data_IF_951118549451
#
_entry.id   IF_951118549451
#
_cell.length_a   1.000
_cell.length_b   1.000
_cell.length_c   1.000
_cell.angle_alpha   90.00
_cell.angle_beta   90.00
_cell.angle_gamma   90.00
#
_symmetry.space_group_name_H-M   'P 1'
#
loop_
_entity.id
_entity.type
_entity.pdbx_description
1 polymer ?
#
# COMPACT_ATOMS: atom_id res chain seq x y z
N UNK A 1 -13.11 10.07 13.27
CA UNK A 1 -12.81 10.73 12.07
C UNK A 1 -11.54 10.80 11.72
N UNK A 2 -10.98 10.25 10.82
CA UNK A 2 -9.38 10.37 10.51
C UNK A 2 -8.41 11.23 10.19
N UNK A 3 -9.46 11.92 9.68
CA UNK A 3 -8.93 13.34 8.81
C UNK A 3 -8.60 14.43 9.61
N UNK A 4 -7.14 14.65 9.50
CA UNK A 4 -6.28 15.24 10.69
C UNK A 4 -5.34 14.77 11.59
N UNK A 5 -5.72 13.10 11.91
CA UNK A 5 -4.84 12.47 12.61
C UNK A 5 -3.58 11.94 12.17
N UNK A 6 -3.28 12.08 10.53
CA UNK A 6 -2.31 12.20 9.79
C UNK A 6 -1.74 13.61 9.43
N UNK A 7 -0.33 13.71 9.41
CA UNK A 7 0.33 15.00 9.58
C UNK A 7 1.23 15.15 8.62
N UNK A 8 2.44 13.63 8.38
CA UNK A 8 3.41 13.60 7.48
C UNK A 8 3.41 12.82 6.52
N UNK A 9 3.97 13.03 5.08
CA UNK A 9 3.71 12.09 4.29
C UNK A 9 4.09 11.14 4.02
N UNK A 10 5.33 10.56 5.55
CA UNK A 10 5.42 9.10 5.89
C UNK A 10 4.48 8.49 6.61
N UNK A 11 3.68 9.43 7.36
CA UNK A 11 2.51 8.56 7.84
C UNK A 11 1.56 7.79 7.18
N UNK A 12 0.97 8.72 6.22
CA UNK A 12 0.35 8.46 4.69
C UNK A 12 0.97 7.39 3.93
N UNK A 13 1.90 6.99 4.00
CA UNK A 13 2.85 5.85 3.00
C UNK A 13 2.50 4.75 3.95
N UNK A 14 2.48 4.71 5.27
CA UNK A 14 3.16 3.82 5.97
C UNK A 14 1.16 3.01 6.32
N UNK A 15 0.23 4.18 6.59
CA UNK A 15 -1.23 3.71 6.21
C UNK A 15 -1.54 3.48 5.15
N UNK A 16 -1.19 3.70 3.77
CA UNK A 16 -1.41 3.40 2.54
C UNK A 16 -1.05 1.92 2.32
N UNK A 17 0.25 1.49 2.75
CA UNK A 17 0.36 0.06 2.94
C UNK A 17 -0.05 -0.97 3.92
N UNK A 18 -0.48 -0.11 5.08
CA UNK A 18 -1.38 -1.06 5.86
C UNK A 18 -2.56 -1.65 5.30
N UNK A 19 -3.36 -0.26 4.40
CA UNK A 19 -4.33 -0.72 3.86
C UNK A 19 -4.48 -1.76 2.75
N UNK A 20 -3.56 -1.40 1.87
CA UNK A 20 -3.23 -2.69 1.08
C UNK A 20 -3.22 -3.57 1.03
N UNK A 21 -2.37 -4.32 2.73
CA UNK A 21 -2.62 -5.80 3.20
C UNK A 21 -3.59 -5.90 4.28
N UNK A 22 -4.86 -5.04 4.22
CA UNK A 22 -5.45 -5.27 5.33
C UNK A 22 -7.15 -5.78 5.01
N UNK A 23 -7.32 -5.38 3.31
CA UNK A 23 -8.64 -5.35 3.14
C UNK A 23 -9.36 -6.36 3.69
N UNK A 24 -8.93 -7.99 3.98
CA UNK A 24 -9.85 -9.07 4.46
C UNK A 24 -9.73 -8.61 5.89
N UNK A 25 -9.68 -7.27 6.83
CA UNK A 25 -9.92 -7.29 8.36
C UNK A 25 -9.09 -7.95 9.17
N UNK A 26 -7.83 -8.93 8.98
CA UNK A 26 -7.06 -9.40 9.47
C UNK A 26 -5.77 -8.73 9.27
N UNK A 27 -4.86 -8.75 9.99
CA UNK A 27 -3.50 -9.18 10.08
C UNK A 27 -2.76 -10.39 10.44
N UNK A 28 -2.60 -10.76 8.78
CA UNK A 28 -1.50 -11.94 9.22
C UNK A 28 -0.21 -11.68 9.52
N UNK A 29 0.50 -12.69 10.44
CA UNK A 29 1.74 -11.88 10.93
C UNK A 29 3.19 -11.60 9.61
N UNK A 30 2.58 -12.59 8.77
CA UNK A 30 3.25 -12.62 7.49
C UNK A 30 3.04 -10.97 6.26
N UNK A 31 2.21 -10.71 6.75
CA UNK A 31 1.55 -9.45 5.94
C UNK A 31 2.38 -8.08 6.63
N UNK A 32 2.49 -8.17 8.05
CA UNK A 32 3.07 -7.54 9.17
C UNK A 32 4.39 -7.42 8.93
N UNK A 33 5.39 -8.40 8.77
CA UNK A 33 6.53 -8.95 8.59
C UNK A 33 7.24 -8.12 7.03
N UNK A 34 6.20 -8.30 6.25
CA UNK A 34 5.92 -7.69 4.45
C UNK A 34 6.18 -6.48 4.89
N UNK A 35 5.08 -5.46 5.05
CA UNK A 35 5.18 -3.99 5.28
C UNK A 35 6.31 -3.43 5.88
N UNK A 36 6.79 -4.02 7.10
CA UNK A 36 7.92 -3.61 7.84
C UNK A 36 8.70 -3.45 7.36
N UNK A 37 9.21 -5.02 6.46
CA UNK A 37 10.71 -5.04 5.47
C UNK A 37 10.59 -4.27 4.42
N UNK A 38 9.39 -3.67 3.85
CA UNK A 38 9.02 -2.95 2.97
C UNK A 38 9.10 -1.08 3.41
N UNK A 39 9.16 -1.00 4.55
CA UNK A 39 9.20 0.51 5.00
C UNK A 39 10.44 0.22 5.61
N UNK A 40 11.32 -0.82 5.77
CA UNK A 40 12.85 -0.58 6.36
C UNK A 40 13.67 -0.47 4.24
N UNK A 41 12.79 -0.84 3.90
CA UNK A 41 13.78 -1.19 2.73
C UNK A 41 13.70 0.48 1.97
N UNK A 42 12.62 1.39 2.18
CA UNK A 42 12.51 2.98 1.79
C UNK A 42 13.24 3.83 3.24
N UNK A 43 13.60 3.26 4.08
CA UNK A 43 14.27 4.27 5.10
C UNK A 43 13.15 5.00 5.74
N UNK A 44 11.98 4.62 5.75
CA UNK A 44 10.82 5.46 6.74
C UNK A 44 10.95 4.25 8.22
N UNK A 45 11.42 3.68 8.50
CA UNK A 45 11.87 3.29 10.29
C UNK A 45 12.55 4.15 11.08
N UNK A 46 13.03 5.39 10.06
CA UNK A 46 14.05 6.45 10.93
C UNK A 46 12.95 7.67 11.70
N UNK A 47 11.62 7.79 10.48
CA UNK A 47 11.03 8.73 10.90
C UNK A 47 10.00 8.27 11.58
N UNK A 48 9.58 6.57 11.73
CA UNK A 48 8.00 6.38 11.97
C UNK A 48 8.30 4.81 13.05
N UNK A 49 7.59 5.46 14.27
CA UNK A 49 7.47 4.30 15.11
C UNK A 49 6.39 3.55 14.58
N UNK A 50 6.63 2.24 13.76
CA UNK A 50 5.83 1.25 13.15
C UNK A 50 4.17 0.56 14.23
N UNK A 51 5.20 0.34 15.43
CA UNK A 51 4.13 -0.18 16.55
C UNK A 51 2.75 1.22 16.95
N UNK A 52 3.25 2.25 16.82
CA UNK A 52 2.49 3.59 17.39
C UNK A 52 1.88 3.43 15.78
N UNK A 53 2.02 3.73 14.60
CA UNK A 53 1.30 3.95 13.91
C UNK A 53 0.32 3.07 13.45
N UNK A 54 0.55 1.42 13.50
CA UNK A 54 -0.48 0.69 13.97
C UNK A 54 -1.46 0.55 14.49
N UNK A 55 -1.51 0.85 15.79
CA UNK A 55 -2.31 1.37 16.79
C UNK A 55 -2.96 2.27 16.53
N UNK A 56 -2.95 3.44 16.27
CA UNK A 56 -3.33 4.63 15.13
C UNK A 56 -4.31 4.36 13.98
N UNK A 57 -3.60 3.21 13.66
CA UNK A 57 -4.40 2.72 12.14
C UNK A 57 -5.77 2.10 12.74
N UNK A 58 -5.22 1.04 13.36
CA UNK A 58 -6.00 0.18 14.24
C UNK A 58 -7.50 1.02 14.94
N UNK A 59 -6.84 2.01 15.53
CA UNK A 59 -7.95 3.07 16.32
C UNK A 59 -9.05 3.45 15.83
N UNK A 60 -8.57 3.89 14.12
CA UNK A 60 -9.56 4.42 13.38
C UNK A 60 -10.34 3.96 12.10
N UNK A 61 -9.74 2.59 11.71
CA UNK A 61 -10.48 1.76 10.64
C UNK A 61 -11.58 1.40 10.33
N UNK A 62 -11.76 1.23 11.63
CA UNK A 62 -14.01 0.67 11.37
C UNK A 62 -14.43 2.07 11.56
N UNK A 63 -13.72 3.45 11.20
CA UNK A 63 -14.42 4.62 10.54
C UNK A 63 -14.43 4.69 9.76
N UNK A 64 -13.75 4.11 8.82
CA UNK A 64 -13.34 4.39 7.49
C UNK A 64 -14.50 3.69 6.50
N UNK A 65 -15.68 4.47 6.68
CA UNK A 65 -17.13 4.38 5.67
C UNK A 65 -17.12 4.62 4.10
N UNK A 66 -16.30 4.84 3.58
CA UNK A 66 -15.83 5.49 2.04
C UNK A 66 -14.19 5.13 2.19
N UNK A 67 -14.01 4.11 1.11
CA UNK A 67 -12.75 3.65 0.38
C UNK A 67 -11.82 4.99 -0.14
N UNK A 68 -13.20 4.86 -1.28
CA UNK A 68 -12.45 6.21 -2.34
C UNK A 68 -12.36 7.83 -1.16
N UNK A 69 -12.74 8.28 -0.24
CA UNK A 69 -12.84 9.18 0.30
C UNK A 69 -11.41 9.11 1.19
N UNK A 70 -11.20 8.19 1.51
CA UNK A 70 -9.62 7.72 2.70
C UNK A 70 -8.83 7.35 1.62
N UNK A 71 -8.51 7.06 0.78
CA UNK A 71 -7.63 6.88 -0.10
C UNK A 71 -7.07 7.79 -1.03
N UNK A 72 -8.12 8.95 -1.23
CA UNK A 72 -8.00 10.39 -2.16
C UNK A 72 -7.31 11.39 -0.19
N UNK A 73 -7.63 11.06 0.63
CA UNK A 73 -7.13 11.51 1.70
C UNK A 73 -5.59 11.18 1.91
N UNK A 74 -5.15 9.89 1.81
CA UNK A 74 -3.74 9.43 1.95
C UNK A 74 -2.85 9.63 0.77
N UNK A 75 -3.65 9.74 -0.55
CA UNK A 75 -2.74 10.58 -1.98
C UNK A 75 -2.54 12.29 -1.25
N UNK A 76 -3.37 12.58 -0.95
CA UNK A 76 -3.50 13.74 -0.60
C UNK A 76 -2.18 14.24 0.12
N UNK A 77 -1.88 13.67 1.27
CA UNK A 77 -1.03 13.94 2.33
C UNK A 77 0.47 13.43 1.72
N UNK A 78 0.37 12.35 1.04
CA UNK A 78 1.54 11.42 0.88
C UNK A 78 2.35 12.93 -0.65
N UNK A 79 1.38 13.30 -1.29
CA UNK A 79 2.12 14.11 -2.05
C UNK A 79 3.01 13.88 -2.90
N UNK A 80 2.85 12.52 -3.74
CA UNK A 80 3.72 11.88 -4.19
C UNK A 80 4.04 12.28 -5.42
N UNK A 81 5.10 12.69 -5.47
CA UNK A 81 6.18 13.01 -7.16
C UNK A 81 6.57 11.75 -8.26
N UNK A 82 6.22 10.57 -7.85
CA UNK A 82 7.05 9.53 -8.35
C UNK A 82 5.40 8.44 -8.38
N UNK A 83 4.76 8.81 -8.74
CA UNK A 83 3.24 8.10 -8.63
C UNK A 83 3.71 6.51 -8.91
N UNK A 84 4.42 6.20 -10.45
CA UNK A 84 4.65 4.72 -10.40
C UNK A 84 5.30 4.46 -9.39
N UNK A 85 6.38 4.86 -8.85
CA UNK A 85 7.08 4.22 -7.90
C UNK A 85 6.22 3.84 -6.42
N UNK A 86 5.11 4.85 -6.09
CA UNK A 86 4.26 4.41 -4.73
C UNK A 86 3.37 3.17 -5.56
N UNK A 87 2.89 3.42 -6.80
CA UNK A 87 1.91 2.24 -7.15
C UNK A 87 2.52 0.87 -6.91
N UNK A 88 3.75 0.97 -7.95
CA UNK A 88 4.50 -0.20 -7.67
C UNK A 88 4.49 -0.86 -6.63
N UNK A 89 5.01 0.01 -5.67
CA UNK A 89 4.96 -0.71 -4.12
C UNK A 89 3.17 -1.10 -3.51
N UNK A 90 2.61 -0.40 -3.57
CA UNK A 90 1.42 -1.35 -3.44
C UNK A 90 1.29 -2.47 -4.06
N UNK A 91 1.32 -2.38 -5.31
CA UNK A 91 1.03 -4.00 -6.03
C UNK A 91 2.05 -4.39 -5.21
N UNK A 92 3.64 -5.16 -5.03
CA UNK A 92 4.41 -5.11 -4.24
C UNK A 92 3.79 -6.16 -3.11
N UNK A 93 3.04 -5.24 -2.56
CA UNK A 93 2.39 -5.63 -0.75
C UNK A 93 0.76 -6.44 -0.91
N UNK A 94 0.26 -5.68 -2.30
CA UNK A 94 -0.96 -7.19 -2.22
C UNK A 94 -0.56 -8.31 -3.03
N UNK A 95 0.58 -8.59 -3.95
CA UNK A 95 0.85 -9.65 -4.20
C UNK A 95 1.91 -10.59 -3.55
N UNK A 96 2.13 -10.10 -1.98
CA UNK A 96 3.20 -10.33 -1.25
C UNK A 96 3.14 -12.27 -0.48
N UNK A 97 1.92 -12.30 -0.76
CA UNK A 97 0.75 -13.82 -0.66
C UNK A 97 1.07 -14.53 -2.07
N UNK A 98 1.78 -14.15 -2.84
CA UNK A 98 1.92 -14.79 -4.05
C UNK A 98 0.50 -14.98 -5.19
N UNK A 99 -0.81 -14.10 -4.69
CA UNK A 99 -1.72 -13.94 -5.43
C UNK A 99 -2.75 -13.22 -5.09
N UNK A 100 -2.85 -12.11 -6.31
CA UNK A 100 -3.82 -10.94 -6.17
C UNK A 100 -5.13 -11.50 -6.35
N UNK A 101 -5.67 -11.09 -5.29
CA UNK A 101 -7.46 -11.06 -4.98
C UNK A 101 -7.99 -9.92 -6.06
N UNK A 102 -9.53 -10.88 -6.46
CA UNK A 102 -10.22 -9.88 -7.16
C UNK A 102 -10.58 -8.72 -6.51
N UNK A 103 -11.03 -8.23 -5.19
CA UNK A 103 -10.83 -6.65 -4.47
C UNK A 103 -9.38 -6.44 -4.13
N UNK A 104 -8.20 -6.74 -4.10
CA UNK A 104 -6.75 -6.25 -4.31
C UNK A 104 -6.91 -5.73 -5.82
N UNK A 105 -7.41 -6.34 -6.54
CA UNK A 105 -7.43 -5.66 -7.76
C UNK A 105 -7.80 -4.69 -8.34
N UNK A 106 -9.37 -4.60 -7.55
CA UNK A 106 -10.00 -2.88 -7.72
C UNK A 106 -9.50 -2.21 -6.72
N UNK A 107 -8.94 -2.35 -5.87
CA UNK A 107 -7.95 -1.37 -4.63
C UNK A 107 -6.80 -0.85 -5.88
N UNK A 108 -6.10 -1.85 -6.31
CA UNK A 108 -4.92 -1.40 -6.99
C UNK A 108 -5.72 -0.15 -8.21
N UNK A 109 -6.60 -0.58 -8.65
CA UNK A 109 -7.09 0.49 -9.94
C UNK A 109 -8.04 1.97 -9.32
N UNK A 110 -8.33 1.52 -8.54
CA UNK A 110 -8.70 2.76 -7.58
C UNK A 110 -7.43 3.63 -6.79
N UNK A 111 -6.53 2.89 -6.66
CA UNK A 111 -5.32 3.88 -6.48
C UNK A 111 -4.24 4.59 -7.50
N UNK A 112 -4.18 3.50 -8.43
CA UNK A 112 -4.26 3.88 -9.71
C UNK A 112 -4.24 5.36 -10.32
N UNK A 113 -5.66 4.64 -10.33
CA UNK A 113 -6.79 5.86 -10.60
C UNK A 113 -6.43 7.28 -10.31
N UNK A 114 -6.98 7.09 -9.03
CA UNK A 114 -6.47 8.29 -8.28
C UNK A 114 -4.77 9.07 -8.14
N UNK A 115 -3.45 8.19 -8.50
CA UNK A 115 -2.23 8.40 -8.88
C UNK A 115 -2.39 9.30 -10.44
N UNK A 116 -3.51 9.20 -10.97
CA UNK A 116 -3.50 9.81 -12.52
C UNK A 116 -2.48 8.55 -13.74
N UNK A 117 -2.85 7.39 -13.31
CA UNK A 117 -1.99 6.34 -13.69
C UNK A 117 -2.55 5.89 -15.12
N UNK A 118 -1.96 5.69 -16.23
CA UNK A 118 -3.59 5.56 -17.34
C UNK A 118 -3.32 3.85 -17.27
N UNK A 119 -4.34 3.37 -17.71
CA UNK A 119 -4.82 1.97 -18.00
C UNK A 119 -3.75 1.08 -18.31
N UNK A 120 -3.13 1.50 -19.65
CA UNK A 120 -2.13 0.33 -19.78
C UNK A 120 -0.50 0.78 -19.32
N UNK A 121 -0.58 2.24 -18.55
CA UNK A 121 0.38 1.82 -17.30
C UNK A 121 0.50 1.27 -16.05
N UNK A 122 -0.70 1.07 -15.92
CA UNK A 122 -1.13 -0.01 -14.44
C UNK A 122 -0.81 -1.27 -14.98
N UNK A 123 -1.35 -1.83 -16.34
CA UNK A 123 -1.40 -2.81 -17.07
C UNK A 123 0.18 -3.76 -16.68
N UNK A 124 1.35 -2.67 -17.16
CA UNK A 124 2.40 -2.67 -17.13
C UNK A 124 3.54 -2.91 -16.03
N UNK A 125 2.85 -2.40 -14.75
CA UNK A 125 3.63 -2.15 -14.01
C UNK A 125 3.08 -3.34 -13.14
N UNK A 126 2.14 -3.89 -13.37
CA UNK A 126 1.14 -4.79 -12.96
C UNK A 126 1.81 -6.42 -13.38
N UNK A 127 2.22 -6.32 -14.46
CA UNK A 127 2.46 -7.69 -15.26
C UNK A 127 4.41 -7.84 -14.33
N UNK A 128 5.07 -6.53 -14.84
CA UNK A 128 6.09 -6.19 -14.31
C UNK A 128 6.57 -6.23 -12.90
N UNK A 129 5.48 -6.58 -12.03
CA UNK A 129 5.74 -6.79 -10.57
C UNK A 129 5.71 -8.27 -9.94
N UNK A 130 4.52 -8.81 -10.48
CA UNK A 130 4.12 -10.25 -10.69
C UNK A 130 5.33 -10.95 -11.39
N UNK A 131 6.09 -10.54 -12.39
CA UNK A 131 7.52 -11.15 -13.28
C UNK A 131 8.18 -11.50 -12.28
N UNK A 132 8.71 -10.15 -11.60
CA UNK A 132 9.78 -10.06 -10.71
C UNK A 132 9.40 -10.66 -9.54
N UNK A 133 8.52 -11.12 -8.90
CA UNK A 133 7.97 -12.13 -7.85
C UNK A 133 8.42 -13.14 -8.15
N UNK A 134 7.81 -13.83 -9.23
CA UNK A 134 8.08 -15.17 -9.82
C UNK A 134 9.86 -15.19 -9.57
N UNK A 135 10.57 -14.37 -10.45
CA UNK A 135 12.15 -14.34 -10.41
C UNK A 135 12.66 -14.97 -9.35
N UNK A 136 12.18 -13.77 -8.24
CA UNK A 136 12.90 -13.52 -7.13
C UNK A 136 12.62 -14.86 -6.42
N UNK A 137 11.30 -16.15 -5.96
CA UNK A 137 10.73 -16.82 -5.60
C UNK A 137 11.69 -18.53 -6.29
N UNK A 138 11.43 -18.15 -7.68
CA UNK A 138 12.27 -19.40 -8.58
C UNK A 138 13.55 -19.68 -9.09
N UNK A 139 13.80 -18.22 -9.14
CA UNK A 139 15.17 -17.94 -9.54
C UNK A 139 15.22 -18.11 -11.55
N UNK A 140 13.91 -18.41 -12.19
CA UNK A 140 13.95 -18.44 -13.44
C UNK A 140 13.82 -17.02 -13.96
N UNK A 141 14.63 -16.92 -14.87
CA UNK A 141 15.30 -15.18 -15.68
C UNK A 141 14.76 -15.66 -16.92
#
# INVERSE_FOLDING_TARGET
>A
MYTGLLKAPEEGICHLFYYCCMKDGKFEESELDNISDKLVSIGLQKKLNFKDEMRKFKSYQNTITDEDIYLKYLISIINSNNNLALFSWCIELCAADGNISDDEDRLLDRIGNLLNIGDTEQDLIRRLMIQRGKVLQEKAF
#
